data_IF_612492153729
#
_entry.id   IF_612492153729
#
_cell.length_a   1.000
_cell.length_b   1.000
_cell.length_c   1.000
_cell.angle_alpha   90.00
_cell.angle_beta   90.00
_cell.angle_gamma   90.00
#
_symmetry.space_group_name_H-M   'P 1'
#
loop_
_entity.id
_entity.type
_entity.pdbx_description
1 polymer ?
#
# COMPACT_ATOMS: atom_id res chain seq x y z
N UNK A 1 13.29 10.43 16.04
CA UNK A 1 12.67 10.54 15.31
C UNK A 1 12.96 10.48 13.52
N UNK A 2 13.11 9.09 13.41
CA UNK A 2 13.52 8.42 12.19
C UNK A 2 12.52 9.40 11.04
N UNK A 3 12.56 10.55 10.17
CA UNK A 3 12.24 10.93 9.56
C UNK A 3 12.45 10.19 7.95
N UNK A 4 11.40 9.62 7.05
CA UNK A 4 11.92 9.46 5.71
C UNK A 4 12.34 10.70 5.08
N UNK A 5 12.33 12.07 5.38
CA UNK A 5 12.60 12.95 5.01
C UNK A 5 13.93 12.82 4.93
N UNK A 6 14.63 12.23 5.79
CA UNK A 6 16.48 12.02 6.30
C UNK A 6 16.90 11.12 5.37
N UNK A 7 16.13 10.66 4.67
CA UNK A 7 16.80 9.72 4.05
C UNK A 7 16.47 9.83 2.46
N UNK A 8 17.91 9.25 1.39
CA UNK A 8 17.40 9.61 0.18
C UNK A 8 15.94 9.11 -0.50
N UNK A 9 15.29 10.13 -0.76
CA UNK A 9 13.95 8.97 -1.51
C UNK A 9 13.56 10.22 -2.31
N UNK A 10 13.50 9.35 -3.60
CA UNK A 10 12.61 9.97 -4.52
C UNK A 10 11.17 9.53 -4.97
N UNK A 11 10.47 10.71 -5.31
CA UNK A 11 9.34 10.45 -5.40
C UNK A 11 8.92 9.86 -6.53
N UNK A 12 8.09 9.03 -6.92
CA UNK A 12 7.96 8.41 -8.50
C UNK A 12 6.51 9.02 -8.71
N UNK A 13 5.61 9.12 -7.98
CA UNK A 13 4.11 9.74 -8.07
C UNK A 13 3.47 10.87 -6.57
N UNK A 14 3.37 11.97 -7.29
CA UNK A 14 2.63 12.58 -6.32
C UNK A 14 1.13 12.35 -6.16
N UNK A 15 0.24 12.82 -5.13
CA UNK A 15 -1.21 13.16 -5.49
C UNK A 15 -1.91 12.40 -6.13
N UNK A 16 -2.27 10.81 -5.52
CA UNK A 16 -2.03 9.95 -6.20
C UNK A 16 -3.30 9.60 -5.30
N UNK A 17 -4.43 8.50 -5.93
CA UNK A 17 -5.02 7.35 -5.19
C UNK A 17 -4.56 6.02 -4.57
N UNK A 18 -4.94 5.22 -3.64
CA UNK A 18 -4.22 4.26 -3.23
C UNK A 18 -4.70 3.24 -4.09
N UNK A 19 -5.41 2.84 -4.88
CA UNK A 19 -5.69 2.54 -6.06
C UNK A 19 -4.23 2.53 -6.96
N UNK A 20 -4.17 3.69 -7.60
CA UNK A 20 -3.11 4.05 -8.77
C UNK A 20 -1.99 3.96 -8.47
N UNK A 21 -1.68 4.32 -6.96
CA UNK A 21 -0.34 3.87 -5.68
C UNK A 21 -0.16 2.42 -6.06
N UNK A 22 -0.97 1.63 -5.35
CA UNK A 22 -0.82 0.21 -6.32
C UNK A 22 -0.29 -0.07 -7.53
N UNK A 23 -1.52 -0.08 -7.96
CA UNK A 23 -1.21 -0.01 -9.67
C UNK A 23 -0.03 0.41 -10.33
N UNK A 24 0.83 0.77 -9.83
CA UNK A 24 2.24 1.76 -10.31
C UNK A 24 3.52 0.58 -9.56
N UNK A 25 2.95 0.32 -8.32
CA UNK A 25 4.03 -0.40 -7.56
C UNK A 25 3.93 -1.65 -8.36
N UNK A 26 2.92 -2.32 -8.69
CA UNK A 26 2.59 -3.69 -9.29
C UNK A 26 3.32 -3.67 -10.85
N UNK A 27 3.11 -2.52 -11.65
CA UNK A 27 3.81 -2.83 -13.00
C UNK A 27 5.40 -2.42 -12.75
N UNK A 28 6.03 -1.28 -11.84
CA UNK A 28 7.64 -1.12 -11.71
C UNK A 28 8.19 -1.79 -10.67
N UNK A 29 7.59 -2.12 -10.16
CA UNK A 29 8.83 -3.24 -9.20
C UNK A 29 9.30 -4.76 -9.99
N UNK A 30 9.62 -5.55 -9.46
CA UNK A 30 9.93 -6.72 -9.44
C UNK A 30 9.84 -7.69 -8.84
N UNK A 31 9.70 -7.30 -7.56
CA UNK A 31 8.47 -8.28 -6.33
C UNK A 31 8.01 -6.90 -6.04
N UNK A 32 6.57 -7.87 -5.84
CA UNK A 32 5.74 -7.14 -5.08
C UNK A 32 5.02 -8.44 -3.86
N UNK A 33 5.07 -7.23 -2.67
CA UNK A 33 4.92 -7.86 -1.12
C UNK A 33 3.69 -7.17 -0.63
N UNK A 34 2.47 -7.61 -0.28
CA UNK A 34 1.29 -6.96 0.12
C UNK A 34 1.44 -7.45 2.18
N UNK A 35 1.19 -5.73 2.08
CA UNK A 35 1.19 -6.08 3.54
C UNK A 35 0.09 -5.52 4.69
N UNK A 36 -0.36 -5.28 5.65
CA UNK A 36 -1.04 -5.00 6.63
C UNK A 36 -0.92 -4.00 6.46
N UNK A 37 -2.35 -2.54 7.04
CA UNK A 37 -2.06 -1.07 7.24
C UNK A 37 -1.40 -1.48 9.12
N UNK A 38 -0.70 -0.36 9.51
CA UNK A 38 -0.23 -0.41 10.36
C UNK A 38 0.93 -1.24 10.41
N UNK A 39 1.99 -1.96 9.38
CA UNK A 39 3.15 -2.50 8.96
C UNK A 39 4.47 -1.58 9.30
N UNK A 40 5.50 -1.70 10.50
CA UNK A 40 6.33 -0.98 10.66
C UNK A 40 7.29 -1.49 9.37
N UNK A 41 7.84 -0.18 9.19
CA UNK A 41 9.26 0.03 8.64
C UNK A 41 10.04 0.93 8.71
N UNK A 42 11.40 0.51 8.20
CA UNK A 42 12.34 1.31 8.94
C UNK A 42 12.31 1.27 10.47
N UNK A 43 11.67 0.78 11.07
CA UNK A 43 11.84 0.45 12.82
C UNK A 43 10.48 1.53 13.31
N UNK A 44 10.68 2.58 12.42
CA UNK A 44 9.27 3.78 13.99
C UNK A 44 8.85 4.01 12.66
N UNK A 45 8.38 3.77 11.51
CA UNK A 45 7.52 4.52 10.48
C UNK A 45 6.30 3.40 9.76
N UNK A 46 5.19 4.14 10.19
CA UNK A 46 4.00 3.19 9.90
C UNK A 46 3.71 3.35 8.54
N UNK A 47 3.29 1.96 7.88
CA UNK A 47 2.74 2.31 6.50
C UNK A 47 0.93 2.35 6.96
N UNK A 48 0.53 3.49 6.17
CA UNK A 48 -1.10 4.03 6.46
C UNK A 48 -1.42 4.13 4.62
N UNK A 49 -2.57 2.96 4.83
CA UNK A 49 -3.48 3.24 3.85
C UNK A 49 -4.42 1.79 3.69
N UNK A 50 -4.94 1.84 2.42
CA UNK A 50 -6.31 0.94 2.66
C UNK A 50 -5.72 -0.29 2.46
N UNK A 51 -5.98 -1.59 3.07
CA UNK A 51 -5.61 -2.45 2.35
C UNK A 51 -6.37 -3.10 1.24
N UNK A 52 -5.68 -3.65 0.57
CA UNK A 52 -4.06 -5.02 0.38
C UNK A 52 -3.27 -3.50 0.04
N UNK A 53 -2.31 -3.46 0.92
CA UNK A 53 -0.64 -2.36 0.80
C UNK A 53 0.14 -3.11 -0.41
N UNK A 54 0.58 -2.77 -0.99
CA UNK A 54 1.61 -3.44 -1.78
C UNK A 54 2.49 -2.37 -1.75
N UNK A 55 3.90 -3.37 -1.43
CA UNK A 55 5.30 -2.82 -1.87
C UNK A 55 6.16 -3.30 -2.22
N UNK A 56 6.60 -2.37 -3.56
CA UNK A 56 7.61 -3.14 -4.66
C UNK A 56 8.99 -3.29 -3.95
N UNK A 57 9.94 -3.79 -5.13
CA UNK A 57 11.22 -4.33 -4.91
C UNK A 57 11.91 -3.90 -6.17
N UNK A 58 12.44 -2.80 -6.33
CA UNK A 58 13.29 -2.89 -7.44
C UNK A 58 14.48 -3.04 -7.22
N UNK A 59 15.68 -4.12 -7.74
CA UNK A 59 16.97 -4.25 -7.00
C UNK A 59 16.84 -4.08 -5.35
N UNK A 60 17.83 -3.16 -5.14
CA UNK A 60 17.79 -2.82 -3.95
C UNK A 60 17.16 -1.55 -3.40
N UNK A 61 16.46 -0.84 -4.31
CA UNK A 61 15.41 -0.16 -3.80
C UNK A 61 14.13 -0.68 -3.59
N UNK A 62 13.23 -0.02 -2.38
CA UNK A 62 11.98 -0.43 -1.92
C UNK A 62 10.84 1.13 -2.19
N UNK A 63 10.12 0.41 -2.81
CA UNK A 63 8.96 1.11 -3.43
C UNK A 63 7.63 0.80 -2.87
N UNK A 64 7.39 2.19 -1.99
CA UNK A 64 6.02 1.98 -1.02
C UNK A 64 5.37 3.60 -1.38
N UNK A 65 3.63 3.49 -0.92
CA UNK A 65 2.92 4.41 -0.83
C UNK A 65 3.60 5.14 0.56
N UNK A 66 3.36 6.20 0.64
CA UNK A 66 3.40 7.77 1.87
C UNK A 66 2.38 8.11 2.19
N UNK A 67 1.56 8.52 2.75
CA UNK A 67 0.34 9.19 2.49
C UNK A 67 0.77 10.71 3.74
N UNK A 68 0.58 11.96 3.10
CA UNK A 68 0.78 13.14 4.20
C UNK A 68 -0.88 13.49 4.27
N UNK A 69 -1.35 13.58 5.50
CA UNK A 69 -2.72 14.10 5.93
C UNK A 69 -2.81 15.50 4.80
N UNK A 70 -1.70 16.26 4.73
CA UNK A 70 -2.15 17.67 4.25
C UNK A 70 -1.89 17.50 2.99
N UNK A 71 -1.27 16.72 1.87
CA UNK A 71 -0.96 16.64 0.49
C UNK A 71 -1.51 15.24 -0.03
N UNK A 72 -1.93 14.67 0.62
CA UNK A 72 -2.26 13.33 -0.51
C UNK A 72 -1.35 11.77 -0.22
N UNK A 73 -1.70 11.02 -1.38
CA UNK A 73 -0.85 9.79 -1.35
C UNK A 73 0.30 9.98 -2.48
N UNK A 74 1.36 9.81 -1.54
CA UNK A 74 3.06 9.98 -2.59
C UNK A 74 3.77 8.14 -2.66
N UNK A 75 3.92 8.09 -3.71
CA UNK A 75 4.54 7.07 -4.24
C UNK A 75 6.23 7.46 -3.86
N UNK A 76 6.82 6.58 -2.84
CA UNK A 76 8.21 7.05 -3.10
C UNK A 76 9.09 5.84 -2.96
N UNK A 77 10.03 6.15 -3.58
CA UNK A 77 11.41 4.59 -3.60
C UNK A 77 12.33 5.17 -3.16
N UNK A 78 12.75 4.41 -1.57
CA UNK A 78 14.51 4.49 -1.20
C UNK A 78 15.23 3.79 -1.57
N UNK A 79 16.42 3.99 -2.00
CA UNK A 79 17.67 3.22 -1.71
C UNK A 79 18.89 3.89 -0.87
N UNK A 80 18.66 2.58 0.40
CA UNK A 80 19.63 2.81 1.69
C UNK A 80 19.92 1.83 1.65
N UNK A 81 20.84 1.47 2.93
CA UNK A 81 21.14 0.29 3.50
C UNK A 81 19.99 -0.49 4.84
N UNK A 82 19.24 0.45 4.56
CA UNK A 82 18.18 0.24 5.50
C UNK A 82 16.93 -0.15 4.82
N UNK A 83 16.68 -0.37 3.82
CA UNK A 83 16.15 -0.76 2.49
C UNK A 83 16.18 -2.24 2.14
N UNK A 84 17.67 -2.29 2.26
CA UNK A 84 18.11 -3.77 1.73
C UNK A 84 17.44 -4.96 2.83
N UNK A 85 17.95 -4.38 3.87
CA UNK A 85 17.46 -5.12 5.50
C UNK A 85 16.17 -4.93 5.70
N UNK A 86 14.97 -4.63 5.10
CA UNK A 86 13.94 -4.39 5.47
C UNK A 86 13.14 -5.30 3.94
N UNK A 87 13.94 -5.53 2.99
CA UNK A 87 13.36 -6.40 1.88
C UNK A 87 14.37 -7.90 1.92
N UNK A 88 15.21 -8.01 2.59
CA UNK A 88 15.45 -9.18 2.91
C UNK A 88 14.52 -9.70 4.11
N UNK A 89 14.04 -9.00 5.19
CA UNK A 89 12.51 -9.41 5.96
C UNK A 89 11.36 -9.92 5.38
N UNK A 90 11.27 -8.63 4.65
CA UNK A 90 10.02 -8.72 3.60
C UNK A 90 10.16 -10.47 2.80
N UNK A 91 11.42 -10.72 2.37
CA UNK A 91 11.70 -12.30 2.07
C UNK A 91 11.49 -13.40 2.85
N UNK A 92 11.81 -13.41 4.07
CA UNK A 92 11.56 -13.81 5.00
C UNK A 92 10.12 -14.07 5.39
N UNK A 93 9.78 -13.14 5.59
CA UNK A 93 7.95 -13.04 5.93
C UNK A 93 7.25 -13.31 4.99
N UNK A 94 7.81 -13.37 4.01
CA UNK A 94 6.78 -14.16 2.39
C UNK A 94 6.95 -15.21 2.40
N UNK A 95 8.53 -16.24 2.85
CA UNK A 95 8.39 -17.55 2.42
C UNK A 95 7.38 -18.37 3.78
N UNK A 96 7.35 -17.41 5.27
CA UNK A 96 6.30 -17.85 5.94
C UNK A 96 4.59 -17.71 5.12
N UNK A 97 4.63 -16.52 4.67
CA UNK A 97 3.24 -16.10 4.39
C UNK A 97 2.47 -16.65 2.76
N UNK A 98 3.57 -17.63 2.11
CA UNK A 98 2.82 -18.38 1.30
C UNK A 98 1.83 -18.51 0.91
N UNK A 99 0.82 -18.00 1.13
CA UNK A 99 -0.19 -18.00 0.19
C UNK A 99 -0.32 -17.47 -1.25
N UNK A 100 -0.45 -18.23 -2.02
CA UNK A 100 -0.40 -17.73 -3.19
C UNK A 100 -1.67 -16.91 -3.88
N UNK A 101 -0.84 -15.76 -3.88
CA UNK A 101 -2.17 -14.64 -4.84
C UNK A 101 -2.07 -15.53 -6.37
N UNK A 102 -3.69 -15.29 -6.41
CA UNK A 102 -4.08 -15.63 -7.65
C UNK A 102 -5.66 -16.39 -7.45
N UNK A 103 -6.39 -15.78 -7.61
CA UNK A 103 -7.62 -15.75 -8.42
C UNK A 103 -8.51 -14.42 -8.62
N UNK A 104 -8.46 -14.44 -10.05
CA UNK A 104 -9.89 -13.15 -10.06
C UNK A 104 -10.63 -13.71 -9.46
N UNK A 105 -11.26 -13.11 -8.73
CA UNK A 105 -12.87 -12.39 -8.74
C UNK A 105 -13.02 -11.28 -9.05
N UNK A 106 -13.86 -11.39 -10.08
CA UNK A 106 -15.29 -10.81 -10.22
C UNK A 106 -15.70 -9.31 -9.07
N UNK A 107 -15.56 -8.07 -9.02
CA UNK A 107 -16.19 -6.96 -8.13
C UNK A 107 -17.41 -8.18 -7.55
N UNK A 108 -17.67 -8.12 -6.57
CA UNK A 108 -18.94 -8.20 -6.29
C UNK A 108 -20.01 -7.14 -6.59
N UNK A 109 -20.86 -7.39 -6.53
CA UNK A 109 -22.00 -6.84 -6.98
C UNK A 109 -22.80 -6.59 -5.52
N UNK A 110 -22.52 -5.25 -5.94
CA UNK A 110 -23.49 -4.33 -4.73
C UNK A 110 -24.44 -5.30 -4.38
N UNK A 111 -24.92 -5.38 -2.65
CA UNK A 111 -25.81 -5.85 -2.36
C UNK A 111 -26.56 -4.62 -2.67
N UNK A 112 -27.75 -5.00 -3.70
CA UNK A 112 -28.96 -4.31 -4.07
C UNK A 112 -29.54 -3.49 -2.56
N UNK A 113 -29.40 -2.30 -2.76
CA UNK A 113 -30.39 -1.88 -1.43
C UNK A 113 -31.89 -2.09 -1.53
N UNK A 114 -32.01 -2.97 0.02
CA UNK A 114 -33.55 -2.76 0.39
C UNK A 114 -34.45 -1.18 -0.27
N UNK A 115 -35.31 -1.71 -0.93
CA UNK A 115 -35.96 -0.65 -2.02
C UNK A 115 -36.99 -0.39 -0.81
N UNK A 116 -36.68 0.26 0.47
CA UNK A 116 -37.01 1.10 1.13
C UNK A 116 -37.13 2.32 0.53
N UNK A 117 -37.94 3.17 -0.04
CA UNK A 117 -37.54 4.38 -0.25
C UNK A 117 -37.22 5.61 1.47
N UNK A 118 -36.31 6.36 0.77
CA UNK A 118 -35.92 7.28 1.79
C UNK A 118 -37.25 8.15 2.48
N UNK A 119 -38.78 8.49 1.11
CA UNK A 119 -39.67 9.20 1.47
C UNK A 119 -40.62 8.10 2.41
N UNK A 120 -40.28 7.29 3.09
CA UNK A 120 -41.10 6.18 3.53
C UNK A 120 -40.78 6.73 5.12
N UNK A 121 -40.03 7.06 5.45
CA UNK A 121 -39.22 7.28 6.95
C UNK A 121 -39.81 8.29 8.34
N UNK A 122 -40.44 9.28 6.62
CA UNK A 122 -41.62 10.75 7.50
C UNK A 122 -42.70 10.44 7.74
N UNK A 123 -43.71 9.25 7.35
CA UNK A 123 -44.64 9.17 7.66
C UNK A 123 -44.92 8.42 9.07
N UNK A 124 -44.87 9.30 10.11
CA UNK A 124 -45.99 9.51 11.00
C UNK A 124 -45.94 10.34 12.09
#
# INVERSE_FOLDING_TARGET
MSCIEQMKYEILLEKTTYKEAREYIEKNSEEVYYVDPGYKIFKDYHIIGVPPIAMGVKGNSLIFTYTKPCYGTFVLTVDSEDSTKEIDRLRETAKDKVKPSLKKSKPPESPKAPSGSYLDMWKK
#
